data_IF_601593506530
#
_entry.id   IF_601593506530
#
_cell.length_a   1.000
_cell.length_b   1.000
_cell.length_c   1.000
_cell.angle_alpha   90.00
_cell.angle_beta   90.00
_cell.angle_gamma   90.00
#
_symmetry.space_group_name_H-M   'P 1'
#
loop_
_entity.id
_entity.type
_entity.pdbx_description
1 polymer ?
#
# COMPACT_ATOMS: atom_id res chain seq x y z
N UNK A 1 5.59 6.33 -28.26
CA UNK A 1 5.84 7.47 -27.28
C UNK A 1 5.60 6.81 -25.88
N UNK A 2 6.19 7.15 -25.26
CA UNK A 2 5.73 6.65 -23.94
C UNK A 2 4.54 7.27 -23.15
N UNK A 3 3.81 6.74 -22.27
CA UNK A 3 2.37 7.31 -22.20
C UNK A 3 2.28 8.83 -21.05
N UNK A 4 3.54 8.36 -20.31
CA UNK A 4 4.45 10.08 -19.59
C UNK A 4 4.08 10.98 -20.82
N UNK A 5 4.69 10.66 -22.38
CA UNK A 5 4.93 12.00 -22.52
C UNK A 5 3.48 12.30 -23.67
N UNK A 6 2.54 11.16 -24.06
CA UNK A 6 1.45 11.26 -24.53
C UNK A 6 0.56 12.67 -23.51
N UNK A 7 0.38 11.95 -22.20
CA UNK A 7 -0.14 12.74 -21.08
C UNK A 7 0.38 14.99 -21.37
N UNK A 8 1.63 14.45 -21.40
CA UNK A 8 2.52 15.79 -21.24
C UNK A 8 1.75 16.57 -22.70
N UNK A 9 1.79 15.94 -23.53
CA UNK A 9 0.73 16.27 -25.01
C UNK A 9 -0.87 17.07 -24.99
N UNK A 10 -1.44 15.67 -24.20
CA UNK A 10 -2.77 16.02 -23.98
C UNK A 10 -3.18 17.37 -23.39
N UNK A 11 -1.98 17.71 -22.12
CA UNK A 11 -1.97 18.87 -21.31
C UNK A 11 -1.39 20.11 -22.09
N UNK A 12 -0.67 19.99 -23.04
CA UNK A 12 -0.29 21.27 -23.81
C UNK A 12 -1.25 21.91 -24.75
N UNK A 13 -1.76 20.56 -25.34
CA UNK A 13 -2.94 20.96 -26.62
C UNK A 13 -3.96 21.50 -25.96
N UNK A 14 -3.86 21.43 -25.08
CA UNK A 14 -5.39 22.90 -23.80
C UNK A 14 -4.57 23.83 -23.49
N UNK A 15 -3.25 23.82 -24.11
CA UNK A 15 -3.01 25.71 -23.65
C UNK A 15 -2.26 26.23 -22.70
N UNK A 16 -2.11 24.33 -21.59
CA UNK A 16 -1.27 24.02 -20.36
C UNK A 16 0.08 23.73 -20.35
N UNK A 17 1.47 24.50 -20.04
CA UNK A 17 2.34 24.32 -19.82
C UNK A 17 2.75 22.84 -19.16
N UNK A 18 3.09 22.05 -19.61
CA UNK A 18 3.65 20.61 -18.93
C UNK A 18 4.45 20.07 -19.23
N UNK A 19 5.61 19.64 -18.07
CA UNK A 19 6.52 18.73 -18.40
C UNK A 19 6.42 17.22 -17.76
N UNK A 20 7.70 16.55 -18.46
CA UNK A 20 7.76 15.13 -17.90
C UNK A 20 8.93 14.55 -17.50
N UNK A 21 8.81 13.66 -16.59
CA UNK A 21 9.68 13.03 -15.62
C UNK A 21 9.68 11.70 -16.19
N UNK A 22 10.84 11.41 -15.73
CA UNK A 22 11.17 9.65 -14.94
C UNK A 22 11.45 9.99 -13.71
N UNK A 23 11.16 8.29 -13.05
CA UNK A 23 12.02 8.45 -11.62
C UNK A 23 13.02 8.81 -11.26
N UNK A 24 14.05 8.46 -12.43
CA UNK A 24 15.73 8.96 -12.41
C UNK A 24 15.94 10.21 -12.17
N UNK A 25 14.65 11.20 -13.45
CA UNK A 25 15.03 12.42 -13.32
C UNK A 25 14.69 13.09 -12.34
N UNK A 26 13.45 13.01 -11.68
CA UNK A 26 13.27 13.59 -10.61
C UNK A 26 14.08 13.28 -8.61
N UNK A 27 15.17 11.88 -9.10
CA UNK A 27 15.79 11.31 -8.20
C UNK A 27 14.99 10.93 -7.18
N UNK A 28 14.38 9.78 -7.73
CA UNK A 28 13.67 9.06 -6.76
C UNK A 28 14.72 7.64 -6.21
N UNK A 29 15.63 8.23 -5.13
CA UNK A 29 16.78 7.42 -4.72
C UNK A 29 15.93 6.19 -4.07
N UNK A 30 16.44 4.81 -4.60
CA UNK A 30 16.12 4.14 -3.59
C UNK A 30 17.04 2.83 -3.46
N UNK A 31 17.00 1.64 -2.52
CA UNK A 31 17.75 1.06 -2.47
C UNK A 31 18.29 -0.10 -3.63
N UNK A 32 18.72 -0.84 -3.56
CA UNK A 32 19.43 -1.91 -4.71
C UNK A 32 18.66 -3.19 -4.87
N UNK A 33 17.31 -3.23 -3.87
CA UNK A 33 16.58 -4.56 -3.89
C UNK A 33 15.38 -4.24 -5.09
N UNK A 34 16.31 -4.79 -6.47
CA UNK A 34 15.25 -4.72 -7.84
C UNK A 34 14.16 -5.55 -7.49
N UNK A 35 12.78 -4.54 -8.06
CA UNK A 35 11.48 -5.43 -7.84
C UNK A 35 11.03 -4.71 -6.77
N UNK A 36 11.40 -4.65 -5.29
CA UNK A 36 10.67 -4.42 -4.21
C UNK A 36 11.11 -3.51 -3.50
N UNK A 37 12.37 -2.58 -4.54
CA UNK A 37 12.83 -1.23 -3.70
C UNK A 37 12.05 -0.01 -2.76
N UNK A 38 13.13 -0.06 -1.77
CA UNK A 38 12.78 0.91 -0.96
C UNK A 38 13.51 2.14 -1.19
N UNK A 39 12.16 3.13 -1.04
CA UNK A 39 12.27 4.85 -1.59
C UNK A 39 13.12 5.37 0.12
N UNK A 40 14.28 6.11 -0.75
CA UNK A 40 15.47 6.37 0.57
C UNK A 40 15.43 7.84 0.68
N UNK A 41 15.23 8.62 -0.40
CA UNK A 41 15.14 9.93 -0.58
C UNK A 41 14.28 10.04 -2.13
N UNK A 42 14.14 11.92 -1.98
CA UNK A 42 13.29 12.26 -3.75
C UNK A 42 13.90 13.84 -3.16
N UNK A 43 14.42 14.03 -4.45
CA UNK A 43 14.74 15.28 -4.85
C UNK A 43 13.71 15.76 -6.04
N UNK A 44 12.74 16.62 -5.47
CA UNK A 44 11.37 17.26 -5.27
C UNK A 44 11.84 18.70 -6.33
N UNK A 45 13.26 18.97 -5.99
CA UNK A 45 13.91 20.68 -6.65
C UNK A 45 13.18 21.18 -7.75
N UNK A 46 13.49 20.05 -8.90
CA UNK A 46 13.04 20.75 -10.35
C UNK A 46 11.55 20.35 -10.54
N UNK A 47 10.90 19.80 -9.90
CA UNK A 47 9.56 19.33 -9.41
C UNK A 47 8.67 20.83 -9.35
N UNK A 48 9.41 21.32 -7.93
CA UNK A 48 8.79 22.47 -7.21
C UNK A 48 9.23 23.41 -7.99
N UNK A 49 9.90 23.84 -8.35
CA UNK A 49 10.46 24.89 -9.88
C UNK A 49 9.50 24.51 -11.16
N UNK A 50 9.26 23.76 -11.29
CA UNK A 50 8.17 23.45 -12.11
C UNK A 50 6.73 24.12 -11.71
N UNK A 51 6.37 23.69 -10.76
CA UNK A 51 4.91 24.12 -9.83
C UNK A 51 5.05 25.39 -10.07
N UNK A 52 5.98 25.89 -9.66
CA UNK A 52 6.33 27.16 -9.08
C UNK A 52 5.89 28.20 -10.35
N UNK A 53 6.71 27.84 -11.26
CA UNK A 53 6.03 28.42 -13.10
C UNK A 53 5.12 28.19 -13.67
N UNK A 54 4.03 27.95 -12.47
CA UNK A 54 2.43 27.05 -13.07
C UNK A 54 2.54 25.91 -14.35
N UNK A 55 3.71 25.12 -14.28
CA UNK A 55 3.69 23.88 -15.09
C UNK A 55 3.27 22.91 -14.39
N UNK A 56 1.91 21.89 -15.20
CA UNK A 56 2.13 20.65 -14.86
C UNK A 56 2.93 20.24 -15.19
N UNK A 57 2.82 19.21 -13.20
CA UNK A 57 4.36 18.22 -13.88
C UNK A 57 3.79 16.48 -13.83
N UNK A 58 4.38 15.47 -15.12
CA UNK A 58 3.83 14.59 -15.25
C UNK A 58 5.32 13.88 -15.22
N UNK A 59 5.10 12.50 -13.89
CA UNK A 59 6.02 11.73 -13.02
C UNK A 59 5.78 10.34 -13.53
N UNK A 60 6.66 10.30 -13.71
CA UNK A 60 6.41 8.28 -14.07
C UNK A 60 6.47 7.88 -12.63
N UNK A 61 5.50 7.01 -12.16
CA UNK A 61 5.49 6.49 -10.68
C UNK A 61 6.19 4.88 -11.17
N UNK A 62 6.28 4.54 -9.98
CA UNK A 62 6.55 2.49 -10.12
C UNK A 62 8.23 2.58 -10.10
N UNK A 63 8.68 3.50 -10.55
CA UNK A 63 10.67 3.26 -10.71
C UNK A 63 11.53 4.22 -9.76
N UNK A 64 12.27 3.91 -9.33
CA UNK A 64 13.38 4.66 -8.98
C UNK A 64 14.58 4.31 -9.48
N UNK A 65 15.78 4.89 -9.00
CA UNK A 65 17.01 4.47 -9.32
C UNK A 65 18.32 4.37 -7.32
N UNK A 66 18.95 3.18 -8.09
CA UNK A 66 19.74 3.03 -6.42
C UNK A 66 21.34 4.53 -7.07
N UNK A 67 21.75 4.20 -6.31
CA UNK A 67 23.30 5.18 -5.84
C UNK A 67 23.73 5.08 -7.24
N UNK A 68 23.71 3.45 -8.11
CA UNK A 68 24.56 3.26 -9.12
C UNK A 68 24.06 3.93 -10.36
N UNK A 69 22.75 4.88 -10.29
CA UNK A 69 22.03 4.94 -11.31
C UNK A 69 21.40 3.72 -12.15
N UNK A 70 21.31 2.83 -11.55
CA UNK A 70 20.44 1.47 -12.07
C UNK A 70 19.01 1.75 -12.15
N UNK A 71 18.42 1.61 -13.05
CA UNK A 71 16.48 1.87 -12.35
C UNK A 71 16.41 0.56 -11.71
N UNK A 72 15.45 0.55 -10.61
CA UNK A 72 14.55 0.08 -9.40
C UNK A 72 13.10 0.13 -10.03
N UNK A 73 12.88 -0.98 -9.25
CA UNK A 73 10.96 -1.13 -9.18
C UNK A 73 10.70 -1.16 -7.67
N UNK A 74 9.75 -0.10 -7.52
CA UNK A 74 9.08 -0.35 -6.07
C UNK A 74 7.68 -1.27 -5.80
N UNK A 75 7.72 -1.99 -6.53
CA UNK A 75 6.65 -3.65 -6.55
C UNK A 75 5.44 -3.53 -6.62
N UNK A 76 4.80 -4.24 -6.62
CA UNK A 76 3.17 -3.87 -6.48
C UNK A 76 2.84 -2.88 -5.85
N UNK A 77 1.64 -2.15 -5.89
CA UNK A 77 1.27 -0.64 -5.60
C UNK A 77 2.27 0.72 -5.65
N UNK A 78 3.64 0.17 -6.54
CA UNK A 78 4.50 1.34 -6.42
C UNK A 78 3.95 2.47 -7.25
N UNK A 79 2.93 2.77 -7.82
CA UNK A 79 2.85 3.85 -8.63
C UNK A 79 1.63 4.66 -6.98
N UNK A 80 1.60 3.78 -6.23
CA UNK A 80 0.42 4.72 -5.14
C UNK A 80 1.39 5.13 -4.11
N UNK A 81 2.47 4.84 -3.87
CA UNK A 81 3.76 5.02 -3.24
C UNK A 81 4.55 5.83 -3.97
N UNK A 82 5.33 5.99 -5.20
CA UNK A 82 5.30 7.43 -5.68
C UNK A 82 4.50 8.04 -5.39
N UNK A 83 3.30 8.36 -5.73
CA UNK A 83 2.33 9.27 -5.26
C UNK A 83 2.23 10.49 -4.32
N UNK A 84 1.91 9.14 -3.07
CA UNK A 84 2.33 9.45 -2.03
C UNK A 84 3.62 10.14 -1.49
N UNK A 85 5.00 9.58 -1.97
CA UNK A 85 6.42 10.33 -1.91
C UNK A 85 6.45 11.15 -2.38
N UNK A 86 6.17 11.78 -3.56
CA UNK A 86 5.92 12.95 -4.43
C UNK A 86 5.02 13.95 -3.68
N UNK A 87 3.75 13.64 -2.53
CA UNK A 87 3.46 14.78 -2.26
C UNK A 87 4.01 15.43 -1.07
N UNK A 88 4.58 13.84 -0.46
CA UNK A 88 5.14 14.12 1.19
C UNK A 88 6.13 15.13 0.80
N UNK A 89 7.44 14.95 -0.22
CA UNK A 89 8.34 15.19 -0.74
C UNK A 89 8.30 16.69 -1.25
N UNK A 90 6.87 17.32 -1.53
CA UNK A 90 6.25 18.28 -2.28
C UNK A 90 5.34 19.26 -1.61
N UNK A 91 5.33 18.82 -0.34
CA UNK A 91 4.32 18.72 0.77
C UNK A 91 2.85 19.73 0.50
N UNK A 92 2.91 19.02 -0.35
CA UNK A 92 0.83 18.69 -1.18
C UNK A 92 0.23 19.18 0.18
N UNK A 93 -1.04 20.07 -0.40
CA UNK A 93 -2.24 19.83 0.38
C UNK A 93 -2.89 18.08 0.52
N UNK A 94 -3.00 17.49 -0.74
CA UNK A 94 -3.58 16.65 -0.14
C UNK A 94 -3.02 15.80 -2.03
N UNK A 95 -3.43 14.57 -1.40
CA UNK A 95 -2.42 13.03 -3.16
C UNK A 95 -4.03 12.54 -3.10
N UNK A 96 -4.42 12.69 -4.26
CA UNK A 96 -5.35 11.60 -4.81
C UNK A 96 -5.08 10.80 -5.85
N UNK A 97 -5.36 9.41 -5.43
CA UNK A 97 -5.27 8.13 -5.71
C UNK A 97 -6.83 7.96 -7.00
N UNK A 98 -6.69 7.71 -8.05
CA UNK A 98 -7.77 7.58 -8.91
C UNK A 98 -7.81 6.23 -9.71
N UNK A 99 -8.87 5.66 -9.29
CA UNK A 99 -9.06 4.20 -9.10
C UNK A 99 -10.34 3.65 -9.79
N UNK A 100 -10.37 2.23 -10.28
CA UNK A 100 -11.38 1.53 -10.39
C UNK A 100 -12.85 1.55 -9.25
N UNK A 101 -12.45 2.51 -8.51
CA UNK A 101 -13.32 2.63 -6.93
C UNK A 101 -13.58 3.88 -6.55
N UNK A 102 -15.01 4.11 -6.20
CA UNK A 102 -15.03 5.54 -6.06
C UNK A 102 -14.79 6.07 -4.49
N UNK A 103 -14.18 4.69 -3.59
CA UNK A 103 -14.05 5.06 -2.39
C UNK A 103 -13.75 3.40 -1.62
N UNK A 104 -13.29 3.83 -0.24
CA UNK A 104 -13.34 2.91 0.67
C UNK A 104 -15.16 2.56 1.23
N UNK A 105 -15.32 1.52 1.35
CA UNK A 105 -16.08 1.02 1.90
C UNK A 105 -16.17 0.17 3.34
N UNK A 106 -17.11 0.27 3.81
CA UNK A 106 -17.50 -0.60 5.24
C UNK A 106 -17.24 -1.93 5.07
N UNK A 107 -17.27 -3.00 3.63
CA UNK A 107 -16.54 -4.12 3.80
C UNK A 107 -17.02 -4.12 2.14
N UNK A 108 -16.58 -4.82 0.98
CA UNK A 108 -16.31 -5.18 -0.53
C UNK A 108 -18.05 -5.34 -1.21
N UNK A 109 -18.60 -3.99 -2.22
CA UNK A 109 -19.94 -3.83 -2.09
C UNK A 109 -20.34 -5.50 -2.69
N UNK A 110 -19.26 -5.94 -3.49
CA UNK A 110 -19.64 -7.25 -4.57
C UNK A 110 -20.09 -8.11 -3.50
N UNK A 111 -19.94 -8.56 -2.20
CA UNK A 111 -20.05 -9.32 -1.65
C UNK A 111 -21.24 -9.00 -0.78
N UNK A 112 -21.03 -7.81 0.05
CA UNK A 112 -22.22 -6.99 0.77
C UNK A 112 -23.21 -5.89 0.06
N UNK A 113 -24.12 -6.34 -0.59
CA UNK A 113 -24.61 -5.18 -1.40
C UNK A 113 -25.02 -3.50 -0.69
N UNK A 114 -25.32 -3.93 0.69
CA UNK A 114 -25.35 -2.69 1.80
C UNK A 114 -24.12 -2.35 2.52
N UNK A 115 -23.60 -2.91 1.57
CA UNK A 115 -22.04 -2.21 2.12
C UNK A 115 -21.99 -0.26 1.67
N UNK A 116 -21.49 0.39 2.19
CA UNK A 116 -21.39 2.07 2.67
C UNK A 116 -20.24 2.40 2.37
N UNK A 117 -20.07 3.77 1.65
CA UNK A 117 -18.89 4.28 1.10
C UNK A 117 -18.52 5.07 2.24
N UNK A 118 -17.71 4.57 2.84
CA UNK A 118 -16.74 5.75 4.23
C UNK A 118 -16.68 7.07 3.65
N UNK A 119 -16.88 7.88 4.18
CA UNK A 119 -16.52 9.40 3.37
C UNK A 119 -14.88 10.24 3.69
N UNK A 120 -14.91 9.16 5.16
CA UNK A 120 -13.40 9.63 6.13
C UNK A 120 -13.13 8.32 6.62
N UNK A 121 -11.92 7.95 6.26
CA UNK A 121 -11.44 6.66 7.76
C UNK A 121 -9.57 7.39 8.11
N UNK A 122 -9.62 6.70 9.30
CA UNK A 122 -8.06 7.25 9.34
C UNK A 122 -6.94 6.23 8.82
N UNK A 123 -5.70 6.96 9.03
CA UNK A 123 -4.96 6.47 8.63
C UNK A 123 -4.55 4.99 9.36
N UNK A 124 -4.76 4.63 10.61
CA UNK A 124 -4.67 3.67 11.38
C UNK A 124 -5.73 2.46 10.94
N UNK A 125 -6.93 3.00 11.11
CA UNK A 125 -8.67 2.33 10.06
C UNK A 125 -7.72 1.47 8.94
N UNK A 126 -7.54 1.75 8.35
CA UNK A 126 -7.16 2.39 6.17
C UNK A 126 -5.42 1.23 6.44
N UNK A 127 -4.79 1.19 7.47
CA UNK A 127 -3.98 0.08 6.90
C UNK A 127 -4.65 -1.02 7.76
N UNK A 128 -5.95 -1.23 8.74
CA UNK A 128 -5.97 -2.21 9.49
C UNK A 128 -6.54 -3.41 7.99
N UNK A 129 -7.69 -2.44 7.22
CA UNK A 129 -8.63 -2.95 6.45
C UNK A 129 -6.99 -3.21 5.36
N UNK A 130 -6.10 -2.77 4.55
CA UNK A 130 -5.30 -2.89 3.58
C UNK A 130 -4.75 -4.10 3.69
N UNK A 131 -4.28 -4.57 5.33
CA UNK A 131 -3.78 -5.51 5.88
C UNK A 131 -4.33 -6.57 5.90
N UNK A 132 -5.33 -6.38 6.15
CA UNK A 132 -6.53 -7.81 6.25
C UNK A 132 -6.98 -8.15 4.21
N UNK A 133 -6.39 -7.65 3.76
CA UNK A 133 -7.49 -7.98 2.54
C UNK A 133 -8.11 -6.54 1.78
N UNK A 134 -8.29 -5.65 2.26
CA UNK A 134 -9.03 -4.36 1.58
C UNK A 134 -8.54 -4.08 0.19
N UNK A 135 -8.00 -4.29 -0.70
CA UNK A 135 -7.48 -4.02 -2.20
C UNK A 135 -7.51 -2.92 -3.15
N UNK A 136 -8.08 -2.09 -2.23
CA UNK A 136 -8.50 -0.74 -2.46
C UNK A 136 -7.31 0.45 -3.05
N UNK A 137 -6.15 0.21 -1.40
CA UNK A 137 -4.71 0.84 -1.68
C UNK A 137 -3.71 -0.16 -1.14
N UNK A 138 -2.54 -0.22 -1.45
CA UNK A 138 -1.30 -1.22 -0.85
C UNK A 138 -1.52 -0.33 0.68
N UNK A 139 -0.90 -0.93 1.20
CA UNK A 139 -0.64 -1.24 2.89
C UNK A 139 0.68 0.05 3.05
N UNK A 140 1.74 -0.47 1.75
CA UNK A 140 2.65 0.33 2.04
C UNK A 140 2.37 1.71 1.65
N UNK A 141 1.76 1.93 0.75
CA UNK A 141 1.36 3.73 0.58
C UNK A 141 0.20 3.95 1.49
N UNK A 142 -0.03 3.66 2.02
CA UNK A 142 -0.85 3.82 3.19
C UNK A 142 -0.07 4.47 4.74
N UNK A 143 0.71 3.19 5.00
CA UNK A 143 1.94 3.62 5.95
C UNK A 143 3.17 4.62 5.34
N UNK A 144 3.44 5.47 4.40
CA UNK A 144 3.88 6.27 3.85
C UNK A 144 2.93 7.65 4.14
N UNK A 145 1.84 7.73 3.67
CA UNK A 145 0.77 8.87 4.16
C UNK A 145 1.13 8.91 5.34
N UNK A 146 0.76 8.19 6.46
CA UNK A 146 0.56 8.42 8.22
C UNK A 146 1.71 8.54 8.33
N UNK A 147 3.04 8.09 8.04
CA UNK A 147 4.41 8.63 8.38
C UNK A 147 4.44 9.96 8.12
N UNK A 148 4.24 10.67 6.63
CA UNK A 148 4.62 11.69 6.13
C UNK A 148 3.38 12.94 6.53
N UNK A 149 2.52 12.44 7.28
CA UNK A 149 0.81 13.06 7.28
C UNK A 149 0.29 14.09 6.24
N UNK A 150 0.33 12.69 5.22
CA UNK A 150 0.08 13.50 3.87
C UNK A 150 -1.83 12.83 3.80
N UNK A 151 -2.73 13.90 3.52
CA UNK A 151 -4.13 13.22 3.62
C UNK A 151 -4.03 13.11 2.12
N UNK A 152 -4.68 11.63 2.29
CA UNK A 152 -4.76 10.63 1.40
C UNK A 152 -6.44 10.67 0.94
N UNK A 153 -6.71 10.96 -0.59
CA UNK A 153 -7.97 10.51 -0.97
C UNK A 153 -8.56 9.56 -2.20
N UNK A 154 -9.24 8.83 -2.18
CA UNK A 154 -9.14 7.85 -3.40
C UNK A 154 -10.84 7.93 -3.91
N UNK A 155 -10.67 8.29 -5.26
CA UNK A 155 -11.39 8.74 -5.92
C UNK A 155 -11.93 7.50 -7.46
N UNK A 156 -13.12 7.31 -7.85
CA UNK A 156 -13.10 6.43 -9.38
C UNK A 156 -12.53 7.42 -10.32
N UNK A 157 -11.63 6.83 -11.04
CA UNK A 157 -11.27 7.47 -12.45
C UNK A 157 -12.52 7.63 -13.60
N UNK A 158 -13.66 6.75 -13.09
CA UNK A 158 -14.66 7.19 -14.05
C UNK A 158 -16.05 7.93 -14.16
N UNK A 159 -16.11 8.31 -12.35
CA UNK A 159 -17.40 9.03 -12.24
C UNK A 159 -17.08 9.95 -11.65
N UNK A 160 -17.51 10.90 -11.27
CA UNK A 160 -17.25 12.13 -10.14
C UNK A 160 -18.00 12.19 -9.33
N UNK A 161 -17.40 11.65 -8.12
CA UNK A 161 -17.33 12.42 -6.54
C UNK A 161 -16.58 12.62 -5.59
N UNK A 162 -17.20 12.64 -4.35
CA UNK A 162 -16.25 13.14 -3.15
C UNK A 162 -15.00 11.81 -2.67
N UNK A 163 -15.11 11.00 -3.37
CA UNK A 163 -14.42 9.94 -2.50
C UNK A 163 -14.19 9.34 -1.72
N UNK A 164 -13.25 8.99 -1.05
CA UNK A 164 -12.61 8.55 1.01
C UNK A 164 -11.35 9.31 0.80
N UNK A 165 -11.68 10.21 2.19
CA UNK A 165 -10.48 11.04 2.63
C UNK A 165 -9.65 9.96 3.81
N UNK A 166 -8.64 9.75 3.45
CA UNK A 166 -8.01 9.19 4.62
C UNK A 166 -7.03 9.91 5.41
N UNK A 167 -6.82 10.33 6.67
CA UNK A 167 -6.26 11.25 7.47
C UNK A 167 -6.16 10.90 8.71
N UNK A 168 -5.37 11.93 9.18
CA UNK A 168 -4.96 11.19 10.76
C UNK A 168 -6.05 11.66 11.87
N UNK A 169 -6.61 12.79 11.56
CA UNK A 169 -7.55 13.20 12.17
C UNK A 169 -9.50 13.15 11.98
N UNK A 170 -9.91 12.20 12.75
CA UNK A 170 -11.41 11.88 12.95
C UNK A 170 -11.99 13.18 13.23
N UNK A 171 -12.61 14.26 13.52
CA UNK A 171 -13.30 15.33 14.20
C UNK A 171 -14.50 15.02 14.85
N UNK A 172 -14.94 13.67 14.56
CA UNK A 172 -16.33 13.49 15.35
C UNK A 172 -16.08 12.82 16.40
N UNK A 173 -16.97 13.64 17.37
CA UNK A 173 -17.19 12.70 18.91
C UNK A 173 -18.24 11.93 18.47
N UNK A 174 -18.99 11.33 17.84
CA UNK A 174 -19.43 10.00 18.03
C UNK A 174 -19.38 9.09 16.75
N UNK A 175 -18.08 8.20 16.82
CA UNK A 175 -17.90 7.35 15.85
C UNK A 175 -17.87 5.73 16.17
N UNK A 176 -18.96 5.43 15.18
CA UNK A 176 -18.84 4.15 15.02
C UNK A 176 -17.76 3.17 15.34
N UNK A 177 -18.05 2.11 16.55
CA UNK A 177 -17.56 1.20 17.40
C UNK A 177 -16.64 -0.07 16.10
N UNK A 178 -17.34 0.20 15.30
CA UNK A 178 -16.25 -0.25 14.06
C UNK A 178 -16.31 0.54 12.64
N UNK A 179 -15.40 0.45 11.75
CA UNK A 179 -15.57 1.24 10.64
C UNK A 179 -15.60 0.41 9.38
N UNK A 180 -15.47 -0.17 9.20
CA UNK A 180 -15.34 -1.73 8.33
C UNK A 180 -15.04 -3.11 8.53
N UNK A 181 -15.34 -3.75 7.75
CA UNK A 181 -14.87 -5.41 8.31
C UNK A 181 -14.19 -5.78 6.67
N UNK A 182 -12.46 -6.04 6.94
CA UNK A 182 -11.99 -6.43 5.89
C UNK A 182 -11.91 -8.14 5.79
N UNK A 183 -11.85 -9.07 4.60
CA UNK A 183 -11.82 -10.33 4.86
C UNK A 183 -10.70 -10.94 3.39
N UNK A 184 -10.39 -11.74 3.80
CA UNK A 184 -9.15 -12.59 2.96
C UNK A 184 -9.96 -13.94 2.21
N UNK A 185 -9.98 -14.61 1.08
CA UNK A 185 -10.59 -15.93 1.12
C UNK A 185 -9.40 -16.54 1.00
N UNK A 186 -8.03 -16.11 0.41
CA UNK A 186 -7.03 -17.28 0.39
C UNK A 186 -6.13 -17.14 0.95
N UNK A 187 -6.52 -17.55 2.18
CA UNK A 187 -5.85 -17.64 3.48
C UNK A 187 -6.09 -19.45 4.03
N UNK A 188 -4.71 -19.84 4.27
CA UNK A 188 -4.63 -21.11 4.97
C UNK A 188 -4.68 -20.73 6.22
N UNK A 189 -5.10 -21.53 7.11
CA UNK A 189 -4.90 -21.51 8.70
C UNK A 189 -4.24 -22.63 8.92
N UNK A 190 -3.17 -23.13 9.58
CA UNK A 190 -2.23 -24.00 10.02
C UNK A 190 -2.24 -23.83 11.85
N UNK A 191 -2.91 -25.05 12.13
CA UNK A 191 -2.92 -25.27 14.06
C UNK A 191 -2.06 -26.28 14.48
N UNK A 192 -0.97 -26.15 15.29
CA UNK A 192 -0.14 -26.56 16.22
C UNK A 192 -0.44 -26.71 17.46
N UNK A 193 -1.21 -28.24 17.59
CA UNK A 193 -1.53 -28.39 19.03
C UNK A 193 -0.22 -29.34 20.04
N UNK A 194 -0.06 -29.15 21.37
CA UNK A 194 0.86 -29.87 22.48
C UNK A 194 1.87 -29.29 22.16
N UNK A 195 2.19 -28.24 21.99
CA UNK A 195 3.21 -27.34 21.24
C UNK A 195 4.02 -26.86 22.84
N UNK A 196 5.43 -27.87 22.88
CA UNK A 196 5.87 -27.43 24.82
C UNK A 196 6.05 -25.46 24.87
N UNK A 197 5.91 -24.91 26.16
CA UNK A 197 6.22 -23.73 25.95
C UNK A 197 7.69 -23.58 26.77
N UNK A 198 8.45 -23.68 25.72
CA UNK A 198 9.99 -23.85 25.67
C UNK A 198 11.06 -22.70 25.19
N UNK A 199 11.84 -21.92 25.64
CA UNK A 199 12.67 -21.45 24.20
C UNK A 199 13.45 -21.91 23.13
N UNK A 200 13.04 -21.90 22.27
CA UNK A 200 13.57 -21.95 20.99
C UNK A 200 12.70 -23.03 20.04
N UNK A 201 11.47 -23.51 20.53
CA UNK A 201 10.28 -23.97 19.96
C UNK A 201 9.62 -23.46 18.74
N UNK A 202 9.71 -22.12 19.09
CA UNK A 202 8.91 -21.10 17.76
C UNK A 202 10.01 -20.75 16.90
N UNK A 203 11.20 -21.14 16.74
CA UNK A 203 12.42 -21.00 15.69
C UNK A 203 12.46 -22.21 15.03
N UNK A 204 12.42 -23.67 15.96
CA UNK A 204 12.16 -25.03 15.51
C UNK A 204 10.58 -25.23 14.10
N UNK A 205 10.02 -24.40 14.67
CA UNK A 205 8.82 -24.14 13.56
C UNK A 205 8.51 -23.67 12.79
N UNK A 206 9.01 -22.08 12.70
CA UNK A 206 9.07 -21.18 11.57
C UNK A 206 10.28 -20.78 11.17
N UNK A 207 11.50 -21.31 11.29
CA UNK A 207 12.71 -21.67 10.62
C UNK A 207 12.89 -22.34 9.47
N UNK A 208 12.10 -23.44 9.05
CA UNK A 208 11.51 -24.10 8.10
C UNK A 208 10.81 -23.29 7.27
N UNK A 209 9.90 -22.83 7.83
CA UNK A 209 8.57 -22.10 6.86
C UNK A 209 9.40 -20.69 6.11
N UNK A 210 10.15 -19.93 6.94
CA UNK A 210 10.98 -19.01 6.35
C UNK A 210 12.24 -19.23 5.36
N UNK A 211 12.88 -20.65 5.54
CA UNK A 211 13.73 -20.86 4.35
C UNK A 211 12.92 -21.20 3.10
N UNK A 212 11.56 -21.65 3.25
CA UNK A 212 11.11 -21.65 2.31
C UNK A 212 10.01 -20.90 1.74
N UNK A 213 10.48 -19.49 2.15
CA UNK A 213 9.99 -18.21 1.67
C UNK A 213 8.30 -18.15 1.73
N UNK A 214 8.17 -18.64 2.45
CA UNK A 214 6.73 -18.76 3.02
C UNK A 214 6.05 -17.34 4.02
N UNK A 215 4.97 -16.60 3.76
CA UNK A 215 5.15 -15.47 4.24
C UNK A 215 4.14 -15.67 5.34
N UNK A 216 4.08 -15.75 6.57
CA UNK A 216 3.09 -15.56 7.67
C UNK A 216 2.64 -14.44 8.02
N UNK A 217 1.21 -13.92 7.99
CA UNK A 217 0.39 -13.02 8.50
C UNK A 217 0.00 -12.14 9.74
N UNK A 218 -0.01 -13.48 10.44
CA UNK A 218 -0.64 -13.76 12.02
C UNK A 218 0.11 -15.02 12.75
N UNK A 219 0.57 -14.72 13.71
CA UNK A 219 0.95 -15.98 14.60
C UNK A 219 0.10 -15.52 15.96
N UNK A 220 -1.11 -16.71 16.78
CA UNK A 220 -1.58 -16.61 17.57
C UNK A 220 -0.67 -17.40 18.53
N UNK A 221 -0.61 -17.47 19.93
CA UNK A 221 -0.30 -18.54 20.96
C UNK A 221 -0.82 -18.26 21.79
N UNK A 222 -1.44 -19.14 22.02
CA UNK A 222 -3.01 -19.50 23.06
C UNK A 222 -1.70 -20.61 24.38
N UNK A 223 -1.77 -20.39 25.51
CA UNK A 223 -1.32 -21.14 26.53
C UNK A 223 -2.73 -21.91 26.90
N UNK A 224 -2.70 -23.27 26.94
CA UNK A 224 -3.77 -24.33 27.75
C UNK A 224 -3.35 -24.26 29.12
N UNK A 225 -3.94 -24.99 29.65
CA UNK A 225 -3.86 -24.96 31.48
C UNK A 225 -2.99 -26.81 31.73
N UNK A 226 -2.58 -27.42 30.69
CA UNK A 226 -1.77 -28.43 30.98
C UNK A 226 -0.09 -27.81 30.43
N UNK A 227 -0.04 -26.29 30.06
CA UNK A 227 1.37 -25.75 30.25
C UNK A 227 1.84 -26.06 28.51
N UNK A 228 0.95 -26.90 27.98
CA UNK A 228 1.05 -26.88 26.50
C UNK A 228 0.50 -25.89 25.59
N UNK A 229 1.06 -25.12 24.50
CA UNK A 229 0.84 -24.27 23.74
C UNK A 229 -0.28 -24.34 22.51
N UNK A 230 -1.03 -23.86 21.93
CA UNK A 230 -1.71 -23.77 20.69
C UNK A 230 -1.32 -22.46 19.60
N UNK A 231 -0.56 -23.27 18.58
CA UNK A 231 0.17 -22.05 17.64
C UNK A 231 -1.01 -22.18 16.37
N UNK A 232 -1.83 -20.81 16.10
CA UNK A 232 -2.33 -20.74 15.27
C UNK A 232 -0.87 -19.94 14.22
N UNK A 233 -1.53 -20.19 13.01
CA UNK A 233 -0.48 -19.33 11.78
C UNK A 233 -1.70 -19.21 10.36
N UNK A 234 -1.41 -17.87 9.69
CA UNK A 234 -2.23 -17.84 8.23
C UNK A 234 -1.32 -17.70 7.40
N UNK A 235 -0.48 -18.40 6.70
CA UNK A 235 0.51 -18.44 5.76
C UNK A 235 -0.38 -17.64 4.26
N UNK A 236 -0.04 -16.44 3.38
CA UNK A 236 -0.32 -16.22 2.70
C UNK A 236 -0.51 -17.28 1.61
N UNK A 237 -1.23 -17.59 0.92
CA UNK A 237 -1.36 -18.27 -0.31
C UNK A 237 -0.63 -17.53 -1.68
N UNK A 238 -0.14 -16.64 -1.76
CA UNK A 238 -0.07 -15.43 -2.48
C UNK A 238 1.40 -15.73 -3.47
N UNK A 239 2.45 -16.78 -2.93
CA UNK A 239 3.62 -17.18 -3.19
C UNK A 239 3.15 -18.06 -4.13
N UNK A 240 2.36 -18.65 -4.58
CA UNK A 240 2.49 -19.42 -5.52
C UNK A 240 3.20 -21.32 -5.10
N UNK A 241 3.68 -21.39 -4.27
CA UNK A 241 4.17 -22.41 -3.30
C UNK A 241 3.55 -23.61 -3.18
N UNK A 242 2.45 -23.23 -2.60
CA UNK A 242 1.87 -24.61 -2.01
C UNK A 242 1.19 -25.49 -3.15
N UNK A 243 1.03 -25.36 -4.42
CA UNK A 243 1.28 -25.94 -5.59
C UNK A 243 2.20 -27.18 -5.77
N UNK A 244 3.33 -26.66 -5.46
CA UNK A 244 4.31 -27.95 -5.22
C UNK A 244 4.75 -28.69 -4.24
N UNK A 245 4.08 -28.74 -3.07
CA UNK A 245 4.57 -29.72 -2.18
C UNK A 245 4.40 -31.46 -2.78
N UNK A 246 5.33 -31.84 -2.70
CA UNK A 246 5.12 -33.68 -3.15
C UNK A 246 4.37 -34.32 -1.84
N UNK A 247 3.31 -35.02 -2.16
CA UNK A 247 2.63 -35.85 -0.99
C UNK A 247 3.33 -36.75 -0.38
#
# INVERSE_FOLDING_TARGET
LSIRRQRQMCIRDRGIEARSYTGGQVQILTDNVHGKARILDIDAARVREDLENNRVVVVAGFQGVDEEGNITTLGRGGSDTTAVAMAAALEADECRIFTDVDGVYTTDPRIVPEARRLGRITVEEMLELASQGAKVLQTRSVEFAGKYRVPLRVLSSFEDGPGTLITHEVSDMEQPLIAGIAYNRDEAKVTIRGVPDQPGVASRIFGPISAAHLNIDMIIQNVAQDGTCLLYTSPSPRDGLLSRMPS
#
